data_IF_856031442550
#
_entry.id   IF_856031442550
#
_cell.length_a   1.000
_cell.length_b   1.000
_cell.length_c   1.000
_cell.angle_alpha   90.00
_cell.angle_beta   90.00
_cell.angle_gamma   90.00
#
_symmetry.space_group_name_H-M   'P 1'
#
loop_
_entity.id
_entity.type
_entity.pdbx_description
1 polymer ?
#
# COMPACT_ATOMS: atom_id res chain seq x y z
N UNK A 1 -48.91 12.96 -6.01
CA UNK A 1 -48.56 13.05 -7.14
C UNK A 1 -47.85 12.02 -6.93
N UNK A 2 -47.26 10.69 -7.44
CA UNK A 2 -45.94 9.64 -6.71
C UNK A 2 -44.86 10.12 -8.88
N UNK A 3 -43.96 10.52 -8.21
CA UNK A 3 -42.92 10.98 -8.88
C UNK A 3 -41.57 9.36 -8.86
N UNK A 4 -41.92 8.82 -10.24
CA UNK A 4 -41.14 7.78 -10.78
C UNK A 4 -40.06 7.26 -10.50
N UNK A 5 -39.92 5.94 -9.88
CA UNK A 5 -38.34 5.22 -10.03
C UNK A 5 -37.99 5.47 -11.27
N UNK A 6 -36.75 5.65 -11.31
CA UNK A 6 -35.95 5.41 -12.81
C UNK A 6 -34.99 4.70 -12.47
N UNK A 7 -35.66 3.34 -12.73
CA UNK A 7 -34.68 2.14 -13.17
C UNK A 7 -33.46 2.65 -14.90
N UNK A 8 -31.98 2.66 -14.48
CA UNK A 8 -31.76 1.77 -15.43
C UNK A 8 -30.42 1.95 -14.89
N UNK A 9 -29.19 1.33 -14.24
CA UNK A 9 -27.93 0.86 -14.49
C UNK A 9 -27.11 1.27 -15.86
N UNK A 10 -26.97 2.48 -15.94
CA UNK A 10 -25.77 3.00 -17.27
C UNK A 10 -24.59 2.23 -16.88
N UNK A 11 -24.24 1.39 -18.14
CA UNK A 11 -22.89 0.86 -18.54
C UNK A 11 -22.03 2.05 -18.02
N UNK A 12 -21.49 2.63 -16.56
CA UNK A 12 -20.75 3.36 -16.72
C UNK A 12 -18.93 2.35 -17.67
N UNK A 13 -18.64 2.80 -18.95
CA UNK A 13 -17.15 2.23 -18.99
C UNK A 13 -16.22 2.15 -18.51
N UNK A 14 -15.18 1.90 -18.55
CA UNK A 14 -13.98 1.51 -17.96
C UNK A 14 -13.70 3.17 -17.26
N UNK A 15 -13.73 3.47 -16.03
CA UNK A 15 -13.56 4.39 -15.32
C UNK A 15 -12.05 5.05 -15.78
N UNK A 16 -12.73 6.22 -16.67
CA UNK A 16 -11.25 7.09 -16.77
C UNK A 16 -10.69 7.69 -15.79
N UNK A 17 -8.97 7.09 -16.05
CA UNK A 17 -8.17 7.31 -15.38
C UNK A 17 -7.82 8.67 -15.23
N UNK A 18 -8.15 9.74 -14.29
CA UNK A 18 -8.56 11.30 -14.22
C UNK A 18 -6.66 11.59 -13.73
N UNK A 19 -6.13 10.82 -13.10
CA UNK A 19 -4.39 10.81 -13.14
C UNK A 19 -3.60 9.94 -13.43
N UNK A 20 -2.48 10.50 -14.26
CA UNK A 20 -1.31 9.37 -14.52
C UNK A 20 -0.20 10.30 -13.90
N UNK A 21 0.90 9.27 -13.68
CA UNK A 21 2.18 9.74 -12.93
C UNK A 21 3.26 8.84 -13.26
N UNK A 22 4.16 9.43 -13.87
CA UNK A 22 5.33 8.56 -14.36
C UNK A 22 6.75 9.58 -14.62
N UNK A 23 8.16 8.65 -14.07
CA UNK A 23 9.35 9.53 -14.20
C UNK A 23 9.84 9.56 -15.66
N UNK A 24 10.24 10.89 -16.36
CA UNK A 24 11.07 11.15 -17.63
C UNK A 24 12.25 10.98 -17.05
N UNK A 25 13.09 10.83 -18.21
CA UNK A 25 14.36 11.44 -18.48
C UNK A 25 14.65 12.87 -18.09
N UNK A 26 15.12 14.14 -17.73
CA UNK A 26 15.36 15.02 -18.13
C UNK A 26 15.07 15.55 -19.53
N UNK A 27 15.86 14.69 -20.58
CA UNK A 27 15.72 15.78 -21.86
C UNK A 27 14.34 15.43 -22.31
N UNK A 28 13.13 14.24 -21.91
CA UNK A 28 12.00 13.85 -21.99
C UNK A 28 11.15 15.39 -21.54
N UNK A 29 11.57 15.10 -20.52
CA UNK A 29 10.69 16.37 -19.49
C UNK A 29 10.87 17.58 -20.07
N UNK A 30 12.13 18.35 -20.79
CA UNK A 30 12.60 19.22 -21.66
C UNK A 30 11.72 19.13 -22.84
N UNK A 31 11.73 18.28 -23.52
CA UNK A 31 11.37 18.03 -24.97
C UNK A 31 9.60 18.37 -24.86
N UNK A 32 9.29 17.59 -23.42
CA UNK A 32 7.59 17.75 -23.71
C UNK A 32 7.28 19.02 -23.21
N UNK A 33 7.93 20.04 -22.25
CA UNK A 33 7.66 21.46 -21.49
C UNK A 33 7.99 22.27 -23.09
N UNK A 34 9.00 22.11 -24.02
CA UNK A 34 9.00 22.69 -25.06
C UNK A 34 8.37 22.73 -25.94
N UNK A 35 7.70 21.30 -25.87
CA UNK A 35 6.42 20.98 -26.98
C UNK A 35 4.79 21.63 -26.33
N UNK A 36 4.78 21.62 -25.03
CA UNK A 36 3.73 22.00 -24.66
C UNK A 36 3.63 23.83 -24.76
N UNK A 37 4.81 24.12 -24.52
CA UNK A 37 4.95 25.76 -24.91
C UNK A 37 5.02 26.05 -26.52
N UNK A 38 5.46 25.94 -27.21
CA UNK A 38 5.31 25.73 -28.73
C UNK A 38 4.11 25.65 -29.64
N UNK A 39 3.00 24.99 -28.55
CA UNK A 39 1.89 25.17 -28.77
C UNK A 39 0.85 26.29 -29.68
N UNK A 40 0.07 26.17 -30.59
CA UNK A 40 -0.61 27.40 -31.03
C UNK A 40 -1.33 27.81 -29.83
N UNK A 41 -1.22 29.37 -29.89
CA UNK A 41 -2.08 30.18 -28.87
C UNK A 41 -2.73 29.85 -28.32
N UNK A 42 -2.61 29.74 -26.69
CA UNK A 42 -4.47 29.69 -26.19
C UNK A 42 -4.37 27.84 -26.15
N UNK A 43 -3.83 27.21 -26.62
CA UNK A 43 -4.07 25.89 -26.18
C UNK A 43 -3.69 25.36 -24.64
N UNK A 44 -2.45 25.81 -24.32
CA UNK A 44 -1.95 25.77 -23.08
C UNK A 44 -1.48 27.00 -22.12
N UNK A 45 -2.39 26.93 -20.89
CA UNK A 45 -1.46 28.69 -20.14
C UNK A 45 -1.08 27.48 -19.28
N UNK A 46 -0.10 28.37 -19.00
CA UNK A 46 0.97 28.42 -17.67
C UNK A 46 0.22 28.71 -16.64
N UNK A 47 0.82 27.99 -15.30
CA UNK A 47 0.56 28.41 -14.16
C UNK A 47 1.55 27.91 -13.20
N UNK A 48 1.47 28.66 -11.80
CA UNK A 48 2.78 28.45 -11.22
C UNK A 48 2.36 27.42 -9.80
N UNK A 49 3.37 26.93 -10.15
CA UNK A 49 3.26 25.58 -9.12
C UNK A 49 4.58 24.91 -8.46
N UNK A 50 4.84 25.46 -6.96
CA UNK A 50 6.13 25.09 -6.61
C UNK A 50 6.86 23.57 -6.57
N UNK A 51 8.00 23.92 -7.02
CA UNK A 51 9.35 23.10 -7.29
C UNK A 51 9.01 22.84 -8.55
N UNK A 52 7.97 22.71 -9.52
CA UNK A 52 8.14 22.56 -10.74
C UNK A 52 9.04 22.99 -11.73
N UNK A 53 9.51 22.45 -12.86
CA UNK A 53 10.31 23.01 -14.08
C UNK A 53 8.64 23.81 -14.80
N UNK A 54 7.94 23.06 -14.79
CA UNK A 54 6.62 23.72 -15.84
C UNK A 54 5.47 23.27 -15.38
N UNK A 55 4.25 24.34 -15.58
CA UNK A 55 2.99 23.56 -15.56
C UNK A 55 1.92 24.09 -16.28
N UNK A 56 1.14 23.39 -16.83
CA UNK A 56 0.36 23.99 -17.82
C UNK A 56 -1.12 23.03 -17.48
N UNK A 57 -2.03 24.07 -18.15
CA UNK A 57 -3.25 23.79 -17.96
C UNK A 57 -3.85 24.07 -19.22
N UNK A 58 -4.56 22.69 -20.12
CA UNK A 58 -5.09 23.06 -21.67
C UNK A 58 -5.76 21.92 -22.03
N UNK A 59 -6.40 21.78 -22.58
CA UNK A 59 -7.37 20.77 -23.45
C UNK A 59 -7.99 19.46 -22.58
N UNK A 60 -8.58 20.07 -21.29
CA UNK A 60 -9.26 19.14 -20.15
C UNK A 60 -8.25 18.74 -19.01
N UNK A 61 -6.79 19.06 -19.24
CA UNK A 61 -5.55 18.46 -18.74
C UNK A 61 -4.89 19.43 -17.85
N UNK A 62 -4.20 18.98 -16.62
CA UNK A 62 -3.27 19.85 -15.91
C UNK A 62 -2.10 18.82 -16.54
N UNK A 63 -1.01 19.50 -16.31
CA UNK A 63 0.45 18.77 -17.10
C UNK A 63 1.15 19.34 -15.88
N UNK A 64 1.89 18.84 -15.14
CA UNK A 64 2.80 19.25 -14.22
C UNK A 64 4.04 18.53 -14.25
N UNK A 65 5.59 18.86 -14.59
CA UNK A 65 6.80 18.70 -14.78
C UNK A 65 7.58 19.43 -13.57
N UNK A 66 8.16 18.13 -12.21
CA UNK A 66 8.99 18.49 -11.44
C UNK A 66 10.42 18.29 -11.87
N UNK A 67 11.37 19.19 -11.15
CA UNK A 67 12.50 19.15 -10.82
C UNK A 67 13.41 17.92 -10.97
N UNK A 68 12.36 16.91 -10.39
CA UNK A 68 12.93 15.29 -9.89
C UNK A 68 12.57 14.07 -11.36
N UNK A 69 12.45 14.48 -12.70
CA UNK A 69 11.76 14.01 -13.49
C UNK A 69 10.23 13.76 -13.53
N UNK A 70 9.83 13.53 -12.03
CA UNK A 70 8.37 13.07 -11.84
C UNK A 70 7.60 14.05 -13.14
N UNK A 71 6.45 13.57 -13.67
CA UNK A 71 5.66 14.26 -14.67
C UNK A 71 4.09 13.85 -13.64
N UNK A 72 3.00 14.66 -13.65
CA UNK A 72 1.61 14.75 -13.52
C UNK A 72 0.82 15.13 -14.26
N UNK A 73 0.01 14.14 -14.83
CA UNK A 73 -0.83 14.49 -15.94
C UNK A 73 -2.54 14.12 -15.37
N UNK A 74 -3.46 15.23 -14.90
CA UNK A 74 -4.23 15.24 -14.11
C UNK A 74 -5.73 15.95 -15.02
N UNK A 75 -6.91 15.70 -15.12
CA UNK A 75 -7.73 15.65 -15.85
C UNK A 75 -8.74 14.74 -16.23
N UNK A 76 -9.60 15.57 -17.21
CA UNK A 76 -10.96 14.46 -17.87
C UNK A 76 -10.16 14.03 -18.80
N UNK A 77 -9.21 14.29 -19.75
CA UNK A 77 -8.28 13.86 -21.15
C UNK A 77 -6.82 13.37 -20.92
N UNK A 78 -7.01 12.42 -19.79
CA UNK A 78 -5.78 12.38 -19.15
C UNK A 78 -5.19 11.03 -19.97
N UNK A 79 -5.77 10.22 -20.30
CA UNK A 79 -5.96 8.95 -21.00
C UNK A 79 -5.24 9.22 -22.54
N UNK A 80 -6.56 10.06 -22.85
CA UNK A 80 -5.63 10.79 -24.57
C UNK A 80 -4.46 11.38 -24.48
N UNK A 81 -4.15 12.60 -23.30
CA UNK A 81 -3.42 13.38 -23.66
C UNK A 81 -1.85 12.20 -23.00
N UNK A 82 -1.87 11.27 -22.18
CA UNK A 82 -0.79 10.09 -22.24
C UNK A 82 -0.69 9.04 -23.51
N UNK A 83 -1.45 8.67 -24.39
CA UNK A 83 -1.53 7.90 -25.16
C UNK A 83 -1.38 8.95 -26.85
N UNK A 84 -1.92 10.08 -26.87
CA UNK A 84 -1.29 10.55 -27.75
C UNK A 84 -0.57 11.84 -28.13
N UNK A 85 -0.06 11.51 -26.97
CA UNK A 85 1.24 13.13 -26.67
C UNK A 85 2.43 12.14 -25.98
N UNK A 86 1.99 11.83 -24.75
CA UNK A 86 3.40 11.31 -24.02
C UNK A 86 3.94 9.68 -24.37
N UNK A 87 3.13 9.02 -25.00
CA UNK A 87 3.47 7.69 -25.41
C UNK A 87 4.03 7.75 -26.80
N UNK A 88 3.31 8.49 -27.79
CA UNK A 88 3.30 8.27 -29.33
C UNK A 88 4.98 9.43 -29.72
N UNK A 89 5.17 10.52 -29.00
CA UNK A 89 5.90 11.30 -29.36
C UNK A 89 7.04 11.94 -28.32
N UNK A 90 7.01 11.36 -26.97
CA UNK A 90 7.95 11.19 -25.69
C UNK A 90 8.66 10.46 -25.53
N UNK A 91 7.64 9.43 -24.95
CA UNK A 91 8.12 8.23 -24.84
C UNK A 91 8.46 6.96 -25.73
N UNK A 92 7.97 7.09 -26.56
CA UNK A 92 7.86 6.24 -27.48
C UNK A 92 7.45 4.92 -27.37
N UNK A 93 7.03 4.70 -26.22
CA UNK A 93 6.33 3.31 -25.61
C UNK A 93 5.27 3.46 -25.02
N UNK A 94 4.55 2.78 -25.62
CA UNK A 94 2.83 2.73 -24.94
C UNK A 94 2.69 2.36 -23.63
N UNK A 95 2.61 2.55 -22.49
CA UNK A 95 2.45 2.18 -20.95
C UNK A 95 1.19 1.90 -19.84
N UNK A 96 0.66 3.26 -20.82
CA UNK A 96 -1.14 3.33 -20.16
C UNK A 96 -1.66 2.00 -20.74
N UNK A 97 -2.22 1.17 -20.32
CA UNK A 97 -3.60 0.34 -20.30
C UNK A 97 -2.31 -0.81 -20.86
N UNK A 98 -1.28 -1.05 -21.35
CA UNK A 98 -0.36 -1.77 -21.33
C UNK A 98 0.76 -3.04 -20.50
N UNK A 99 -0.14 -3.24 -19.14
CA UNK A 99 0.43 -3.75 -18.15
C UNK A 99 0.73 -5.32 -18.55
N UNK A 100 0.01 -5.71 -19.31
CA UNK A 100 0.15 -7.01 -19.44
C UNK A 100 1.48 -7.62 -20.46
N UNK A 101 1.71 -6.45 -22.07
CA UNK A 101 2.83 -6.35 -22.80
C UNK A 101 3.87 -5.80 -21.97
N UNK A 102 4.06 -5.92 -20.59
CA UNK A 102 5.31 -4.49 -19.98
C UNK A 102 5.71 -5.49 -18.59
N UNK A 103 4.80 -6.58 -18.09
CA UNK A 103 4.86 -7.06 -16.74
C UNK A 103 3.57 -8.55 -16.93
N UNK A 104 4.45 -9.37 -18.26
CA UNK A 104 3.12 -10.65 -18.55
C UNK A 104 3.16 -11.50 -17.07
N UNK A 105 4.30 -11.39 -16.60
CA UNK A 105 4.61 -12.46 -14.84
C UNK A 105 2.65 -12.05 -14.18
N UNK A 106 2.50 -10.72 -14.06
CA UNK A 106 1.35 -10.35 -13.19
C UNK A 106 -0.03 -10.90 -13.97
N UNK A 107 0.18 -11.32 -15.15
CA UNK A 107 -1.01 -12.19 -15.12
C UNK A 107 -1.30 -13.66 -15.07
N UNK A 108 0.17 -13.98 -15.04
CA UNK A 108 -0.25 -15.44 -14.25
C UNK A 108 -0.10 -16.02 -12.84
N UNK A 109 -0.61 -16.78 -12.89
CA UNK A 109 -1.33 -17.67 -11.16
C UNK A 109 0.00 -17.39 -10.24
N UNK A 110 -0.43 -15.99 -9.31
CA UNK A 110 1.00 -16.44 -8.50
C UNK A 110 0.47 -15.91 -7.35
N UNK A 111 1.35 -15.88 -5.97
CA UNK A 111 1.21 -15.39 -4.96
C UNK A 111 1.71 -13.76 -4.68
N UNK A 112 1.26 -13.03 -4.02
CA UNK A 112 1.55 -11.79 -3.87
C UNK A 112 1.69 -11.29 -1.84
N UNK A 113 2.32 -11.01 -1.23
CA UNK A 113 2.38 -10.57 0.04
C UNK A 113 3.32 -9.32 0.84
N UNK A 114 2.21 -8.80 1.31
CA UNK A 114 2.70 -7.64 1.78
C UNK A 114 2.57 -7.39 3.59
N UNK A 115 2.41 -6.20 4.03
CA UNK A 115 2.31 -5.58 5.79
C UNK A 115 1.83 -4.83 5.99
N UNK A 116 1.26 -4.73 6.98
CA UNK A 116 1.07 -3.29 8.02
C UNK A 116 1.03 -3.17 9.31
N UNK A 117 1.04 -2.15 9.71
CA UNK A 117 1.51 -1.37 11.25
C UNK A 117 2.34 -1.65 11.50
N UNK A 118 3.19 -1.98 10.48
CA UNK A 118 5.11 -1.83 11.04
C UNK A 118 5.65 -1.09 11.94
N UNK A 119 4.88 0.47 11.37
CA UNK A 119 5.25 1.65 11.87
C UNK A 119 4.31 2.26 13.31
N UNK A 120 3.65 1.60 13.29
CA UNK A 120 2.86 2.29 14.80
C UNK A 120 2.99 1.77 15.89
N UNK A 121 2.59 2.69 16.94
CA UNK A 121 2.97 2.57 18.41
C UNK A 121 1.70 1.27 19.05
N UNK A 122 0.49 1.74 17.96
CA UNK A 122 -0.79 1.12 18.52
C UNK A 122 -1.28 0.46 17.30
N UNK A 123 -1.84 -1.17 18.12
CA UNK A 123 -2.48 -2.12 17.24
C UNK A 123 -1.66 -3.30 16.30
N UNK A 124 -1.73 -4.59 16.00
CA UNK A 124 -1.29 -5.34 15.81
C UNK A 124 -0.06 -4.92 14.19
N UNK A 125 1.42 -5.97 14.32
CA UNK A 125 1.70 -6.31 12.50
C UNK A 125 0.82 -7.15 11.91
N UNK A 126 0.37 -6.65 10.99
CA UNK A 126 -0.59 -7.53 10.08
C UNK A 126 0.51 -8.23 8.78
N UNK A 127 0.54 -9.26 8.38
CA UNK A 127 0.92 -9.54 6.91
C UNK A 127 -0.38 -10.24 6.35
N UNK A 128 -0.46 -9.90 4.80
CA UNK A 128 -1.44 -10.87 4.04
C UNK A 128 -0.74 -11.25 2.73
N UNK A 129 -1.12 -12.74 2.58
CA UNK A 129 -0.65 -12.94 1.28
C UNK A 129 -1.91 -13.24 0.76
N UNK A 130 -1.87 -12.93 -0.71
CA UNK A 130 -3.27 -13.62 -1.50
C UNK A 130 -2.36 -14.27 -2.96
N UNK A 131 -3.17 -14.76 -3.33
CA UNK A 131 -3.10 -15.99 -4.79
C UNK A 131 -4.34 -16.08 -6.00
N UNK A 132 -3.63 -15.37 -6.81
CA UNK A 132 -4.85 -14.86 -7.99
C UNK A 132 -3.88 -15.47 -9.35
N UNK A 133 -5.02 -15.43 -10.27
CA UNK A 133 -4.67 -15.20 -11.76
C UNK A 133 -5.01 -14.38 -12.01
N UNK A 134 -4.85 -14.80 -13.84
CA UNK A 134 -4.99 -13.29 -14.62
C UNK A 134 -6.63 -12.80 -14.87
N UNK A 135 -7.57 -13.46 -14.43
CA UNK A 135 -9.03 -12.76 -14.37
C UNK A 135 -8.98 -12.05 -13.22
N UNK A 136 -9.08 -12.80 -12.10
CA UNK A 136 -9.17 -11.58 -11.15
C UNK A 136 -7.73 -10.35 -11.29
N UNK A 137 -6.77 -10.04 -11.41
CA UNK A 137 -5.52 -9.33 -11.75
C UNK A 137 -6.75 -8.09 -12.61
N UNK A 138 -6.90 -8.81 -13.89
CA UNK A 138 -8.17 -7.76 -14.73
C UNK A 138 -8.84 -7.25 -13.78
N UNK A 139 -9.69 -7.97 -13.15
CA UNK A 139 -11.29 -7.13 -12.62
C UNK A 139 -10.75 -6.35 -11.29
N UNK A 140 -9.60 -6.82 -10.55
CA UNK A 140 -8.44 -5.40 -9.65
C UNK A 140 -8.38 -3.96 -10.17
N UNK A 141 -7.96 -4.52 -11.41
CA UNK A 141 -7.10 -3.66 -11.90
C UNK A 141 -8.51 -2.15 -12.48
N UNK A 142 -9.44 -2.81 -12.89
CA UNK A 142 -10.24 -2.20 -13.01
C UNK A 142 -10.95 -1.44 -12.03
N UNK A 143 -10.78 -2.54 -11.24
CA UNK A 143 -11.98 -2.07 -9.77
C UNK A 143 -10.86 -0.64 -8.93
N UNK A 144 -9.76 -0.59 -9.80
CA UNK A 144 -8.66 0.55 -9.02
C UNK A 144 -7.82 0.07 -7.94
N UNK A 145 -7.78 -1.45 -7.78
CA UNK A 145 -6.81 -1.96 -6.98
C UNK A 145 -5.27 -1.49 -7.34
N UNK A 146 -4.17 -1.17 -5.96
CA UNK A 146 -3.41 0.35 -6.01
C UNK A 146 -2.59 0.12 -5.23
N UNK A 147 -1.66 0.81 -4.69
CA UNK A 147 -0.67 1.16 -3.83
C UNK A 147 -1.80 1.89 -2.77
N UNK A 148 -1.57 0.82 -1.44
CA UNK A 148 -3.07 0.93 0.05
C UNK A 148 -2.34 2.56 0.38
N UNK A 149 -1.02 3.21 0.27
CA UNK A 149 -0.70 3.75 1.03
C UNK A 149 -1.30 5.73 0.24
N UNK A 150 -1.70 5.09 -0.84
CA UNK A 150 -2.10 6.63 -1.80
C UNK A 150 -3.51 6.70 -1.55
N UNK A 151 -4.40 5.95 -0.81
CA UNK A 151 -5.87 5.83 -0.74
C UNK A 151 -6.29 5.98 1.05
N UNK A 152 -7.82 6.32 0.78
CA UNK A 152 -7.89 6.31 2.17
C UNK A 152 -8.23 5.18 2.60
N UNK A 153 -8.59 5.51 3.82
CA UNK A 153 -9.10 3.74 4.75
C UNK A 153 -10.76 3.67 4.65
N UNK A 154 -11.48 4.14 3.76
CA UNK A 154 -12.57 4.01 3.27
C UNK A 154 -12.75 3.45 1.87
N UNK A 155 -11.66 3.95 1.09
CA UNK A 155 -11.28 2.94 0.03
C UNK A 155 -10.76 1.88 -0.21
N UNK A 156 -9.76 1.53 1.21
CA UNK A 156 -9.18 0.26 1.38
C UNK A 156 -10.14 -0.51 1.96
N UNK A 157 -11.04 -0.11 2.97
CA UNK A 157 -12.13 -1.07 3.22
C UNK A 157 -13.41 -1.39 1.98
N UNK A 158 -13.62 -0.63 1.11
CA UNK A 158 -14.51 -0.79 -0.21
C UNK A 158 -13.58 -1.66 -0.72
N UNK A 159 -11.99 -1.76 -1.41
CA UNK A 159 -11.24 -2.44 -2.17
C UNK A 159 -11.08 -3.96 -1.28
N UNK A 160 -10.87 -3.83 -0.61
CA UNK A 160 -10.88 -5.10 0.87
C UNK A 160 -12.08 -6.12 0.24
N UNK A 161 -13.12 -5.36 0.35
CA UNK A 161 -14.04 -6.22 -0.29
C UNK A 161 -14.74 -6.93 -1.80
N UNK A 162 -13.92 -5.65 -2.42
CA UNK A 162 -14.05 -6.30 -3.48
C UNK A 162 -13.08 -7.59 -3.66
N UNK A 163 -12.20 -7.37 -3.15
CA UNK A 163 -11.17 -8.48 -3.12
C UNK A 163 -11.37 -9.71 -2.85
N UNK A 164 -11.78 -9.65 -1.97
CA UNK A 164 -12.60 -10.76 -0.85
C UNK A 164 -13.70 -11.62 -1.53
N UNK A 165 -14.44 -10.68 -2.76
CA UNK A 165 -15.64 -11.40 -3.28
C UNK A 165 -14.84 -11.96 -4.83
N UNK A 166 -13.88 -11.67 -5.17
CA UNK A 166 -13.29 -12.28 -6.51
C UNK A 166 -13.36 -13.53 -5.81
N UNK A 167 -14.06 -14.36 -6.93
CA UNK A 167 -14.06 -16.02 -6.90
C UNK A 167 -13.03 -16.99 -7.49
N UNK A 168 -12.78 -17.19 -6.32
CA UNK A 168 -11.36 -18.37 -6.47
C UNK A 168 -9.96 -17.77 -6.12
N UNK A 169 -10.32 -16.67 -5.31
CA UNK A 169 -9.23 -15.81 -4.88
C UNK A 169 -9.09 -16.78 -3.43
N UNK A 170 -7.23 -16.87 -3.32
CA UNK A 170 -7.11 -17.26 -1.77
C UNK A 170 -6.48 -16.38 -0.97
N UNK A 171 -7.09 -15.93 -0.09
CA UNK A 171 -6.39 -14.90 0.78
C UNK A 171 -6.32 -15.74 2.37
N UNK A 172 -4.74 -15.45 2.97
CA UNK A 172 -4.22 -15.68 4.32
C UNK A 172 -3.70 -14.46 4.76
N UNK A 173 -3.97 -14.44 5.96
CA UNK A 173 -3.32 -13.53 6.91
C UNK A 173 -2.86 -13.86 8.36
N UNK A 174 -1.65 -13.01 8.54
CA UNK A 174 -1.03 -13.91 9.62
C UNK A 174 -0.84 -12.55 10.53
N UNK A 175 -1.09 -12.59 12.10
CA UNK A 175 -0.92 -11.66 12.93
C UNK A 175 -1.17 -12.04 14.32
N UNK A 176 -0.76 -11.44 15.18
CA UNK A 176 -1.43 -11.49 16.44
C UNK A 176 -1.72 -10.23 17.68
N UNK A 177 -3.04 -10.99 18.19
CA UNK A 177 -3.27 -9.17 19.23
C UNK A 177 -2.24 -9.02 20.22
N UNK A 178 -2.31 -7.70 20.77
CA UNK A 178 -1.16 -7.00 21.30
C UNK A 178 -0.21 -7.82 22.49
N UNK A 179 -1.11 -8.60 22.98
CA UNK A 179 -0.29 -9.01 24.14
C UNK A 179 0.17 -10.35 23.57
N UNK A 180 -0.18 -10.86 22.79
CA UNK A 180 0.49 -12.04 22.06
C UNK A 180 1.95 -11.52 21.17
N UNK A 181 1.00 -10.80 20.57
CA UNK A 181 2.15 -9.71 19.60
C UNK A 181 3.76 -9.58 20.38
N UNK A 182 3.49 -9.09 21.89
CA UNK A 182 4.83 -8.53 22.57
C UNK A 182 5.43 -9.81 23.11
N UNK A 183 4.61 -11.17 23.12
CA UNK A 183 5.55 -12.38 23.73
C UNK A 183 6.24 -12.75 22.42
N UNK A 184 5.36 -12.96 21.36
CA UNK A 184 6.23 -12.92 20.14
C UNK A 184 7.78 -12.26 19.55
N UNK A 185 7.18 -11.24 19.83
CA UNK A 185 8.60 -9.98 19.66
C UNK A 185 9.68 -10.52 20.50
N UNK A 186 9.34 -10.79 21.94
CA UNK A 186 10.46 -11.04 22.28
C UNK A 186 11.20 -12.69 22.12
N UNK A 187 9.99 -14.16 21.92
CA UNK A 187 10.41 -15.30 21.42
C UNK A 187 11.24 -15.22 19.84
N UNK A 188 11.28 -14.15 19.35
CA UNK A 188 12.00 -13.93 17.74
C UNK A 188 13.49 -13.53 18.68
N UNK A 189 13.69 -13.20 19.97
CA UNK A 189 14.87 -12.48 19.98
C UNK A 189 15.18 -10.97 19.51
N UNK A 190 13.70 -10.36 19.78
CA UNK A 190 13.43 -8.97 19.94
C UNK A 190 13.94 -8.50 18.90
N UNK A 191 13.63 -8.95 17.68
CA UNK A 191 14.02 -8.97 16.10
C UNK A 191 12.83 -8.76 15.63
N UNK A 192 12.44 -7.61 15.36
CA UNK A 192 10.81 -7.17 14.30
C UNK A 192 11.04 -8.12 12.85
N UNK A 193 12.08 -8.30 12.29
CA UNK A 193 12.17 -8.51 10.76
C UNK A 193 12.33 -10.04 10.64
N UNK A 194 12.85 -10.88 12.22
CA UNK A 194 12.73 -12.26 12.40
C UNK A 194 11.05 -12.63 12.46
N UNK A 195 10.55 -11.80 13.09
CA UNK A 195 8.71 -12.25 13.90
C UNK A 195 8.04 -11.81 12.23
N UNK A 196 8.38 -10.88 11.31
CA UNK A 196 8.11 -10.32 10.18
C UNK A 196 7.83 -11.43 9.21
N UNK A 197 9.09 -12.23 8.92
CA UNK A 197 9.50 -13.16 8.36
C UNK A 197 8.59 -14.16 8.53
N UNK A 198 8.42 -14.32 10.09
CA UNK A 198 7.76 -15.67 10.51
C UNK A 198 6.39 -15.72 9.94
N UNK A 199 5.99 -14.19 10.03
CA UNK A 199 4.04 -14.02 9.65
C UNK A 199 4.02 -14.44 8.43
N UNK A 200 4.99 -13.91 7.21
CA UNK A 200 4.89 -14.03 5.88
C UNK A 200 5.45 -15.40 5.41
N UNK A 201 5.91 -15.88 6.30
CA UNK A 201 6.39 -17.84 5.81
C UNK A 201 4.85 -18.10 5.99
N UNK A 202 4.35 -18.13 7.14
CA UNK A 202 3.21 -18.65 7.78
C UNK A 202 1.63 -18.04 6.85
N UNK A 203 2.17 -16.94 6.54
CA UNK A 203 0.46 -16.37 5.44
C UNK A 203 0.98 -16.92 4.47
N UNK A 204 1.88 -17.03 3.50
CA UNK A 204 2.10 -17.52 2.61
C UNK A 204 2.16 -18.68 2.31
N UNK A 205 2.17 -19.94 3.40
CA UNK A 205 2.01 -21.76 3.06
C UNK A 205 1.17 -21.53 3.41
N UNK A 206 0.19 -20.95 4.31
CA UNK A 206 -1.30 -21.14 4.45
C UNK A 206 -1.97 -20.97 3.35
N UNK A 207 -1.84 -19.53 2.57
CA UNK A 207 -2.04 -19.49 1.21
C UNK A 207 -1.69 -20.76 -0.02
N UNK A 208 -0.15 -20.80 0.00
CA UNK A 208 -0.19 -22.03 -1.29
C UNK A 208 -0.77 -23.35 -0.80
N UNK A 209 -0.69 -23.88 0.44
CA UNK A 209 -2.06 -24.95 0.89
C UNK A 209 -3.05 -25.08 0.21
N UNK A 210 -3.65 -23.79 0.39
CA UNK A 210 -5.19 -23.75 -0.42
C UNK A 210 -5.20 -23.87 -2.19
N UNK A 211 -4.05 -23.10 -2.27
CA UNK A 211 -4.17 -22.84 -4.07
C UNK A 211 -2.74 -22.53 -4.42
N UNK A 212 -2.10 -23.93 -4.87
CA UNK A 212 -0.85 -24.29 -5.09
C UNK A 212 -0.46 -22.92 -6.15
N UNK A 213 0.51 -22.35 -6.53
CA UNK A 213 1.11 -21.21 -7.42
C UNK A 213 2.85 -21.61 -7.61
N UNK A 214 2.98 -21.58 -8.90
CA UNK A 214 4.65 -21.65 -9.21
C UNK A 214 5.66 -20.41 -8.31
N UNK A 215 5.36 -19.37 -8.51
CA UNK A 215 6.08 -18.26 -7.58
C UNK A 215 5.03 -17.27 -7.34
N UNK A 216 6.34 -16.42 -6.48
CA UNK A 216 5.18 -15.53 -5.41
C UNK A 216 6.06 -14.33 -5.37
N UNK A 217 5.72 -12.94 -4.77
CA UNK A 217 6.48 -11.84 -5.12
C UNK A 217 6.10 -11.00 -3.13
N UNK A 218 6.83 -10.71 -2.76
CA UNK A 218 7.24 -10.37 -1.61
C UNK A 218 7.70 -8.98 -1.23
N UNK A 219 6.66 -7.94 -1.17
CA UNK A 219 7.54 -6.57 -0.86
C UNK A 219 9.08 -6.68 0.18
N UNK A 220 10.15 -6.18 -0.07
CA UNK A 220 11.56 -6.14 0.33
C UNK A 220 11.38 -5.85 1.92
N UNK A 221 11.20 -6.35 3.00
CA UNK A 221 11.27 -5.59 4.35
C UNK A 221 12.36 -5.36 5.01
N UNK A 222 13.66 -6.01 4.74
CA UNK A 222 15.21 -6.02 4.93
C UNK A 222 15.74 -6.76 3.50
N UNK A 223 17.32 -6.62 3.93
CA UNK A 223 18.36 -6.94 2.94
C UNK A 223 18.65 -8.47 2.25
N UNK A 224 18.38 -9.10 4.11
CA UNK A 224 18.73 -10.49 4.06
C UNK A 224 17.13 -11.54 3.56
N UNK A 225 16.82 -12.55 2.93
CA UNK A 225 16.01 -12.87 2.69
C UNK A 225 15.34 -14.10 3.56
N UNK A 226 14.66 -13.47 4.73
CA UNK A 226 14.48 -14.14 5.89
C UNK A 226 13.24 -15.09 5.81
N UNK A 227 12.71 -14.95 4.31
CA UNK A 227 11.09 -15.17 4.50
C UNK A 227 11.61 -16.70 3.80
N UNK A 228 12.61 -16.71 3.09
CA UNK A 228 13.08 -17.78 1.93
C UNK A 228 13.15 -19.44 2.91
N UNK A 229 13.28 -19.32 3.83
CA UNK A 229 13.84 -20.04 5.17
C UNK A 229 12.57 -21.12 5.56
N UNK A 230 11.04 -20.20 5.44
CA UNK A 230 10.19 -20.89 5.47
C UNK A 230 9.36 -21.47 4.27
N UNK A 231 9.81 -21.14 3.19
CA UNK A 231 9.33 -21.58 1.78
C UNK A 231 10.06 -23.05 1.47
N UNK A 232 11.58 -23.33 1.89
CA UNK A 232 12.60 -24.30 1.27
C UNK A 232 11.95 -25.47 1.00
N UNK A 233 11.07 -26.07 1.81
CA UNK A 233 10.90 -27.08 1.22
C UNK A 233 9.47 -27.23 0.25
N UNK A 234 9.02 -26.25 -0.32
CA UNK A 234 7.60 -25.95 -1.50
C UNK A 234 9.18 -25.98 -2.92
N UNK A 235 9.60 -27.32 -3.01
CA UNK A 235 10.43 -27.32 -4.18
C UNK A 235 9.95 -26.27 -6.26
N UNK A 236 8.69 -26.49 -5.97
CA UNK A 236 7.93 -26.04 -6.85
C UNK A 236 7.51 -24.61 -7.45
N UNK A 237 7.92 -23.99 -5.72
CA UNK A 237 7.73 -23.09 -5.80
C UNK A 237 8.80 -21.77 -5.52
N UNK A 238 9.10 -20.51 -6.34
CA UNK A 238 9.82 -19.54 -6.06
C UNK A 238 9.74 -18.25 -5.59
N UNK A 239 10.11 -17.66 -4.53
CA UNK A 239 10.14 -16.67 -3.71
C UNK A 239 10.78 -15.36 -4.58
N UNK A 240 10.30 -14.23 -4.67
CA UNK A 240 11.05 -13.20 -4.85
C UNK A 240 10.92 -12.43 -4.31
N UNK A 241 11.71 -11.50 -3.41
CA UNK A 241 11.51 -10.46 -2.67
C UNK A 241 12.17 -9.27 -3.60
N UNK A 242 11.53 -8.25 -3.98
CA UNK A 242 12.22 -6.65 -4.23
C UNK A 242 11.52 -5.37 -3.85
N UNK A 243 11.79 -4.26 -3.76
CA UNK A 243 11.78 -3.28 -3.32
C UNK A 243 10.54 -2.67 -4.35
N UNK A 244 9.25 -2.08 -3.84
CA UNK A 244 8.29 -1.54 -4.55
C UNK A 244 7.35 -2.45 -5.18
N UNK A 245 7.19 -4.02 -4.80
CA UNK A 245 6.72 -4.72 -5.21
C UNK A 245 5.32 -4.61 -5.49
N UNK A 246 4.34 -3.33 -4.74
CA UNK A 246 3.42 -3.13 -4.63
C UNK A 246 2.78 -2.62 -6.14
N UNK A 247 3.63 -2.59 -7.36
CA UNK A 247 3.70 -2.14 -8.60
C UNK A 247 2.77 -3.51 -9.01
N UNK A 248 2.74 -4.14 -8.63
CA UNK A 248 2.21 -6.23 -9.04
C UNK A 248 1.24 -5.94 -8.06
N UNK A 249 -0.16 -5.97 -9.30
CA UNK A 249 -1.33 -6.05 -8.69
C UNK A 249 -1.83 -6.99 -7.30
N UNK A 250 -1.32 -8.32 -7.56
CA UNK A 250 -1.70 -9.22 -6.31
C UNK A 250 -1.06 -8.73 -4.96
N UNK A 251 0.35 -7.99 -4.97
CA UNK A 251 1.22 -7.36 -3.96
C UNK A 251 0.35 -6.27 -3.78
N UNK A 252 0.18 -5.72 -4.18
CA UNK A 252 -1.20 -4.42 -4.40
C UNK A 252 -2.72 -4.86 -3.23
N UNK A 253 -3.12 -6.19 -4.29
CA UNK A 253 -4.20 -6.98 -3.18
C UNK A 253 -3.65 -6.83 -1.63
N UNK A 254 -2.85 -7.63 -1.88
CA UNK A 254 -2.67 -8.63 -0.07
C UNK A 254 -2.37 -6.96 0.48
N UNK A 255 -1.57 -5.66 0.36
CA UNK A 255 -1.42 -4.68 0.72
C UNK A 255 -2.59 -3.72 1.45
N UNK A 256 -3.81 -3.81 0.58
CA UNK A 256 -4.68 -3.79 0.63
C UNK A 256 -5.65 -4.44 1.90
N UNK A 257 -5.30 -5.81 2.04
CA UNK A 257 -6.27 -6.36 2.94
C UNK A 257 -5.07 -7.00 4.27
N UNK A 258 -3.69 -6.70 4.33
CA UNK A 258 -3.62 -5.93 5.46
C UNK A 258 -3.61 -5.09 5.78
N UNK A 259 -3.46 -4.07 5.05
CA UNK A 259 -4.24 -2.21 5.56
C UNK A 259 -5.49 -2.79 6.21
N UNK A 260 -6.20 -3.43 5.65
CA UNK A 260 -7.96 -3.64 5.85
C UNK A 260 -8.12 -3.77 7.55
N UNK A 261 -7.73 -5.58 7.28
CA UNK A 261 -7.68 -6.04 8.61
C UNK A 261 -6.90 -4.94 9.68
N UNK A 262 -5.43 -4.41 9.92
CA UNK A 262 -5.01 -3.49 10.64
C UNK A 262 -6.24 -2.12 11.02
N UNK A 263 -6.97 -1.78 10.04
CA UNK A 263 -7.55 -0.30 10.24
C UNK A 263 -8.83 -0.98 11.19
N UNK A 264 -9.64 -2.50 10.93
CA UNK A 264 -10.44 -3.20 11.79
C UNK A 264 -10.19 -2.79 13.20
N UNK A 265 -8.82 -3.63 13.81
CA UNK A 265 -8.22 -3.91 14.93
C UNK A 265 -7.80 -2.26 15.04
N UNK A 266 -7.62 -1.39 14.71
CA UNK A 266 -7.26 0.05 15.20
C UNK A 266 -8.70 0.14 15.28
N UNK A 267 -9.82 0.22 14.84
CA UNK A 267 -11.15 0.90 15.21
C UNK A 267 -11.65 -0.26 16.28
N UNK A 268 -11.35 -1.02 16.19
CA UNK A 268 -11.49 -1.94 17.66
C UNK A 268 -10.89 -1.67 19.13
N UNK A 269 -9.57 -1.35 18.96
CA UNK A 269 -9.16 -1.09 19.75
C UNK A 269 -9.36 0.21 20.06
N UNK A 270 -9.53 1.48 19.46
CA UNK A 270 -10.07 2.55 19.46
C UNK A 270 -11.95 2.88 19.90
N UNK A 271 -12.82 1.80 20.15
CA UNK A 271 -13.90 1.89 20.79
C UNK A 271 -13.66 1.24 22.21
N UNK A 272 -12.73 0.28 22.06
CA UNK A 272 -12.33 -0.17 23.76
C UNK A 272 -11.61 0.66 24.25
N UNK A 273 -11.29 1.91 24.10
CA UNK A 273 -10.29 2.68 24.46
C UNK A 273 -11.18 4.32 24.63
N UNK A 274 -12.05 4.37 23.86
CA UNK A 274 -13.16 5.88 23.76
C UNK A 274 -13.53 6.39 25.23
N UNK A 275 -13.69 5.64 26.31
CA UNK A 275 -14.00 6.41 27.71
C UNK A 275 -13.04 6.47 28.52
N UNK A 276 -11.99 6.43 27.65
CA UNK A 276 -10.44 6.75 28.17
C UNK A 276 -9.71 7.95 27.29
N UNK A 277 -9.84 8.00 26.38
CA UNK A 277 -9.51 8.50 25.18
C UNK A 277 -10.05 9.83 24.82
N UNK A 278 -11.63 9.61 24.65
CA UNK A 278 -12.40 10.55 23.94
C UNK A 278 -12.51 10.69 22.45
N UNK A 279 -11.24 10.36 22.02
CA UNK A 279 -11.01 9.84 20.81
C UNK A 279 -10.21 8.90 19.73
N UNK A 280 -10.40 8.56 18.55
CA UNK A 280 -9.76 7.57 18.05
C UNK A 280 -8.42 7.10 18.54
N UNK A 281 -7.44 5.81 18.36
CA UNK A 281 -6.37 5.87 18.23
C UNK A 281 -6.02 6.78 17.38
N UNK A 282 -4.38 7.23 17.49
CA UNK A 282 -3.98 7.90 16.41
C UNK A 282 -2.77 6.90 15.65
N UNK A 283 -2.74 6.67 14.51
CA UNK A 283 -1.72 6.16 13.65
C UNK A 283 -0.49 6.52 13.84
N UNK A 284 1.00 5.94 13.87
CA UNK A 284 2.07 6.23 13.80
C UNK A 284 2.97 6.00 15.29
N UNK A 285 3.56 7.04 15.59
CA UNK A 285 4.34 7.14 16.87
C UNK A 285 5.04 8.77 16.84
N UNK A 286 3.95 9.32 16.84
CA UNK A 286 4.32 11.01 16.85
C UNK A 286 3.68 11.78 18.60
N UNK A 287 4.19 12.69 18.75
CA UNK A 287 3.62 13.40 20.21
C UNK A 287 2.38 13.43 20.59
N UNK A 288 1.49 13.08 19.75
CA UNK A 288 -0.22 12.87 20.26
C UNK A 288 -0.42 11.49 20.60
N UNK A 289 0.38 10.57 19.69
CA UNK A 289 0.47 9.32 19.95
C UNK A 289 0.92 8.83 21.65
N UNK A 290 1.83 9.73 21.44
CA UNK A 290 2.52 9.92 23.30
C UNK A 290 1.90 9.97 24.30
N UNK A 291 0.89 11.17 23.72
CA UNK A 291 0.32 11.68 24.55
C UNK A 291 -1.49 10.75 25.25
N UNK A 292 -1.96 9.86 23.81
CA UNK A 292 -2.79 9.05 24.18
C UNK A 292 -2.51 7.78 24.95
N UNK A 293 -0.88 7.18 24.82
CA UNK A 293 -0.13 6.49 25.70
C UNK A 293 0.20 6.72 27.03
N UNK A 294 0.12 7.81 27.39
CA UNK A 294 0.63 8.37 28.37
C UNK A 294 -1.01 8.04 29.55
N UNK A 295 -2.10 8.79 28.67
CA UNK A 295 -3.74 8.69 28.89
C UNK A 295 -4.23 7.37 29.49
N UNK A 296 -3.32 6.27 28.85
CA UNK A 296 -3.92 4.78 28.87
C UNK A 296 -3.50 4.47 30.08
N UNK A 297 -1.75 4.65 30.37
CA UNK A 297 -0.87 4.36 31.68
C UNK A 297 -1.94 5.09 32.87
N UNK A 298 -2.03 6.29 32.56
CA UNK A 298 -2.74 7.41 34.15
C UNK A 298 -3.88 6.52 34.34
N UNK A 299 -4.80 6.21 33.19
CA UNK A 299 -5.96 5.74 33.84
C UNK A 299 -5.97 3.81 34.00
N UNK A 300 -5.48 3.05 33.19
CA UNK A 300 -5.78 1.35 33.24
C UNK A 300 -4.19 1.10 34.00
N UNK A 301 -2.91 1.48 34.17
CA UNK A 301 -1.38 1.37 34.64
C UNK A 301 -0.77 1.19 33.66
N UNK A 302 0.28 1.28 33.68
CA UNK A 302 1.62 0.97 32.94
C UNK A 302 1.88 -1.04 32.17
N UNK A 303 1.53 -1.62 32.54
CA UNK A 303 1.17 -3.24 32.75
C UNK A 303 0.56 -3.06 31.43
N UNK A 304 -1.04 -2.22 31.33
CA UNK A 304 -2.32 -2.64 30.58
C UNK A 304 -2.03 -2.06 28.89
N UNK A 305 -0.52 -1.39 29.11
CA UNK A 305 -0.49 -0.60 28.10
C UNK A 305 -0.02 -1.81 26.34
N UNK A 306 0.29 -2.56 27.44
CA UNK A 306 0.89 -4.20 26.46
C UNK A 306 -0.28 -4.96 25.64
N UNK A 307 -1.65 -4.46 25.95
CA UNK A 307 -3.18 -4.70 25.55
C UNK A 307 -3.53 -3.88 24.15
N UNK A 308 -2.53 -2.78 24.09
CA UNK A 308 -3.07 -1.69 22.81
C UNK A 308 -1.47 -1.38 21.91
N UNK A 309 -0.28 -1.18 22.75
CA UNK A 309 0.81 -0.81 22.14
C UNK A 309 1.98 -1.81 21.95
N UNK A 310 2.61 -1.06 20.45
CA UNK A 310 3.86 -2.46 20.48
C UNK A 310 5.10 -2.30 21.38
N UNK A 311 5.21 -2.70 22.82
CA UNK A 311 6.24 -2.32 23.88
C UNK A 311 7.79 -1.66 23.82
N UNK A 312 7.91 -2.67 23.05
CA UNK A 312 9.79 -2.18 22.37
C UNK A 312 9.70 -0.77 20.96
N UNK A 313 8.81 -0.25 21.25
CA UNK A 313 8.68 1.28 20.59
C UNK A 313 9.60 2.25 22.37
N UNK A 314 10.68 3.41 21.09
CA UNK A 314 10.98 3.72 22.02
C UNK A 314 9.58 4.72 22.69
N UNK A 315 8.51 5.26 22.26
CA UNK A 315 7.32 5.60 22.43
C UNK A 315 6.44 4.89 23.64
N UNK A 316 6.40 3.71 23.77
CA UNK A 316 5.83 3.22 25.03
C UNK A 316 6.69 3.23 26.19
N UNK A 317 8.18 3.25 25.89
CA UNK A 317 9.14 3.34 27.13
C UNK A 317 8.96 4.92 27.61
N UNK A 318 8.93 6.15 26.95
CA UNK A 318 8.33 7.25 27.02
C UNK A 318 7.18 7.59 27.93
N UNK A 319 5.91 6.92 27.36
CA UNK A 319 5.04 6.72 28.14
C UNK A 319 4.57 6.35 29.35
N UNK A 320 5.56 5.18 29.98
CA UNK A 320 5.76 4.51 31.13
C UNK A 320 6.40 5.12 31.93
N UNK A 321 7.22 6.47 31.50
CA UNK A 321 8.72 7.42 32.35
C UNK A 321 9.81 6.28 32.40
N UNK A 322 9.69 5.43 31.62
CA UNK A 322 10.99 4.37 31.37
C UNK A 322 11.56 5.34 30.52
N UNK A 323 13.39 4.91 31.01
CA UNK A 323 14.46 4.94 29.98
C UNK A 323 13.97 4.38 28.69
N UNK A 324 14.22 4.20 27.31
CA UNK A 324 14.44 3.23 26.46
C UNK A 324 16.07 2.92 26.69
N UNK A 325 15.72 1.82 26.08
CA UNK A 325 17.03 0.87 25.82
C UNK A 325 17.99 1.28 25.01
N UNK A 326 19.12 1.60 24.77
CA UNK A 326 20.44 2.39 24.36
C UNK A 326 20.23 1.81 23.09
N UNK A 327 20.27 2.14 21.86
CA UNK A 327 20.46 1.16 20.53
C UNK A 327 21.52 1.05 20.23
N UNK A 328 21.94 -0.41 19.74
CA UNK A 328 22.63 -0.86 19.73
C UNK A 328 23.54 -0.26 18.84
N UNK A 329 24.89 -0.20 18.90
CA UNK A 329 25.71 0.97 17.86
C UNK A 329 25.85 0.53 16.65
N UNK A 330 25.30 -0.50 16.54
CA UNK A 330 25.18 -0.86 14.91
C UNK A 330 25.03 -2.32 14.78
N UNK A 331 23.94 -2.59 14.46
CA UNK A 331 23.10 -3.73 13.67
C UNK A 331 23.44 -4.30 12.41
N UNK A 332 24.86 -5.55 12.21
CA UNK A 332 24.97 -5.86 10.98
C UNK A 332 23.72 -7.03 10.79
N UNK A 333 22.56 -6.50 10.25
CA UNK A 333 21.94 -7.02 9.23
C UNK A 333 21.27 -6.42 8.05
#
# INVERSE_FOLDING_TARGET
MPKKKTSKTEDEGPKVKKIYTIKLTQEQLEHLGEQLDSAPAGKWAHYDVAYSQFAFKGDGVNVVGYQSGKLVVQGKKTEDFVRDVLEAEITGEARLGYDDVHNPEWFTLHAGCDESGKGDLFGPLVVACVVADEGMVRDWIEAGVCDSKKITDNTILKLDKVIRQTKGVVIATAFARMTKYNHLYKKFGSNLNKLLAWYHGRGLNEALDKRPAPWGLLDQFTKLPLVDAYVADRKDFKLVSRTKAESDPVVAAASIIARAMYVREMKRLSDELQPILGEPLMKGASAKVLEQAKKIVAVKGAGELAGYAKMHFKTAYEAQGLEPPKKPAWSKF
#
